data_IF_034800700818
#
_entry.id   IF_034800700818
#
_cell.length_a   1.000
_cell.length_b   1.000
_cell.length_c   1.000
_cell.angle_alpha   90.00
_cell.angle_beta   90.00
_cell.angle_gamma   90.00
#
_symmetry.space_group_name_H-M   'P 1'
#
loop_
_entity.id
_entity.type
_entity.pdbx_description
1 polymer ?
#
# COMPACT_ATOMS: atom_id res chain seq x y z
N UNK A 1 17.97 -6.97 18.49
CA UNK A 1 18.91 -6.57 17.64
C UNK A 1 18.27 -5.97 16.36
N UNK A 2 16.99 -6.17 15.78
CA UNK A 2 16.53 -5.66 14.62
C UNK A 2 16.35 -4.12 14.94
N UNK A 3 16.27 -3.87 16.18
CA UNK A 3 16.29 -2.12 16.56
C UNK A 3 17.72 -2.02 16.81
N UNK A 4 18.92 -2.44 16.60
CA UNK A 4 20.00 -1.83 16.16
C UNK A 4 20.66 -1.96 14.76
N UNK A 5 20.25 -2.46 13.77
CA UNK A 5 20.57 -2.68 12.37
C UNK A 5 19.75 -1.75 11.61
N UNK A 6 18.15 -0.95 12.33
CA UNK A 6 17.46 -0.46 11.81
C UNK A 6 17.78 1.10 12.23
N UNK A 7 19.06 1.30 12.68
CA UNK A 7 19.85 2.79 12.98
C UNK A 7 20.33 3.43 11.44
N UNK A 8 20.57 2.68 10.60
CA UNK A 8 21.00 2.88 9.28
C UNK A 8 20.19 3.94 8.20
N UNK A 9 18.75 4.35 9.14
CA UNK A 9 17.42 4.57 8.17
C UNK A 9 17.57 6.31 9.08
N UNK A 10 18.04 7.42 9.27
CA UNK A 10 18.52 8.34 9.69
C UNK A 10 18.69 8.78 8.32
N UNK A 11 17.94 9.17 7.62
CA UNK A 11 18.04 10.02 6.06
C UNK A 11 18.69 11.37 6.61
N UNK A 12 20.18 11.62 6.19
CA UNK A 12 20.45 12.95 6.92
C UNK A 12 19.96 13.67 5.88
N UNK A 13 19.97 15.22 6.52
CA UNK A 13 19.56 16.83 5.11
C UNK A 13 20.52 16.80 3.96
N UNK A 14 21.44 16.29 4.18
CA UNK A 14 22.64 15.84 2.96
C UNK A 14 21.70 14.87 2.09
N UNK A 15 20.64 14.15 2.27
CA UNK A 15 20.28 13.35 1.18
C UNK A 15 19.07 14.14 0.18
N UNK A 16 18.99 15.64 0.37
CA UNK A 16 18.01 15.82 -0.39
C UNK A 16 18.71 16.63 -1.11
N UNK A 17 20.02 16.46 -1.71
CA UNK A 17 20.71 16.45 -3.33
C UNK A 17 20.81 15.41 -3.90
N UNK A 18 20.27 14.24 -3.46
CA UNK A 18 19.82 12.72 -4.70
C UNK A 18 19.12 12.78 -4.92
N UNK A 19 17.56 14.04 -5.41
CA UNK A 19 16.94 14.46 -6.63
C UNK A 19 17.71 13.75 -7.54
N UNK A 20 18.45 14.69 -7.97
CA UNK A 20 18.91 14.88 -9.34
C UNK A 20 19.65 13.14 -9.24
N UNK A 21 19.99 12.93 -8.49
CA UNK A 21 21.28 11.66 -8.47
C UNK A 21 20.23 10.20 -8.40
N UNK A 22 18.87 10.36 -7.95
CA UNK A 22 18.20 9.21 -9.02
C UNK A 22 17.80 9.96 -10.05
N UNK A 23 17.21 10.19 -10.52
CA UNK A 23 16.62 10.48 -11.92
C UNK A 23 17.74 10.13 -12.99
N UNK A 24 19.22 10.77 -12.63
CA UNK A 24 20.48 10.31 -13.57
C UNK A 24 20.56 8.42 -13.43
N UNK A 25 20.74 7.96 -12.21
CA UNK A 25 20.45 6.83 -12.17
C UNK A 25 19.62 5.87 -12.94
N UNK A 26 18.28 6.69 -12.93
CA UNK A 26 17.35 5.75 -13.64
C UNK A 26 17.41 6.13 -15.34
N UNK A 27 18.06 7.01 -15.70
CA UNK A 27 18.40 7.55 -17.09
C UNK A 27 19.76 6.46 -17.87
N UNK A 28 20.70 5.94 -16.49
CA UNK A 28 21.67 5.40 -16.87
C UNK A 28 21.86 4.04 -16.85
N UNK A 29 20.88 3.73 -15.71
CA UNK A 29 20.91 2.02 -15.50
C UNK A 29 20.47 0.95 -16.65
N UNK A 30 20.62 0.20 -17.24
CA UNK A 30 19.70 -0.85 -17.91
C UNK A 30 18.14 -0.86 -17.65
N UNK A 31 17.28 -1.06 -18.74
CA UNK A 31 16.52 -1.57 -17.84
C UNK A 31 15.94 -3.09 -17.18
N UNK A 32 16.85 -3.59 -17.28
CA UNK A 32 16.83 -5.27 -17.08
C UNK A 32 16.93 -4.61 -15.81
N UNK A 33 17.64 -3.75 -15.20
CA UNK A 33 18.33 -3.44 -13.96
C UNK A 33 17.28 -2.74 -13.31
N UNK A 34 16.14 -2.09 -13.52
CA UNK A 34 15.18 -1.22 -13.24
C UNK A 34 13.74 -2.16 -13.24
N UNK A 35 13.74 -3.25 -13.98
CA UNK A 35 12.81 -3.45 -14.08
C UNK A 35 12.09 -4.16 -12.67
N UNK A 36 13.42 -4.67 -11.96
CA UNK A 36 12.82 -4.83 -10.40
C UNK A 36 12.14 -4.05 -9.38
N UNK A 37 12.04 -2.85 -9.61
CA UNK A 37 11.92 -1.84 -8.70
C UNK A 37 9.62 -1.60 -9.39
N UNK A 38 9.42 -2.18 -10.21
CA UNK A 38 8.30 -1.93 -10.66
C UNK A 38 7.07 -3.35 -10.26
N UNK A 39 7.54 -3.65 -9.38
CA UNK A 39 7.08 -4.79 -8.34
C UNK A 39 7.70 -5.18 -7.10
N UNK A 40 6.85 -5.35 -6.20
CA UNK A 40 7.25 -5.67 -4.47
C UNK A 40 8.04 -6.73 -4.53
N UNK A 41 9.04 -6.76 -3.12
CA UNK A 41 9.95 -7.84 -2.73
C UNK A 41 9.37 -9.41 -3.13
N UNK A 42 9.78 -10.28 -4.06
CA UNK A 42 9.08 -11.31 -4.22
C UNK A 42 9.95 -12.17 -3.18
N UNK A 43 11.05 -12.36 -2.70
CA UNK A 43 11.81 -13.00 -1.79
C UNK A 43 10.70 -13.34 -0.52
N UNK A 44 9.97 -13.03 -0.13
CA UNK A 44 8.46 -13.57 0.58
C UNK A 44 7.59 -14.82 0.40
N UNK A 45 7.27 -15.19 1.44
CA UNK A 45 5.82 -15.84 1.04
C UNK A 45 4.78 -14.87 1.06
N UNK A 46 4.33 -15.33 -0.06
CA UNK A 46 3.03 -14.43 -0.50
C UNK A 46 2.19 -15.27 0.05
N UNK A 47 0.99 -14.48 0.78
CA UNK A 47 -0.09 -14.87 1.49
C UNK A 47 -1.31 -13.96 0.42
N UNK A 48 -1.90 -15.04 0.13
CA UNK A 48 -3.38 -14.11 -0.11
C UNK A 48 -3.76 -13.29 0.48
N UNK A 49 -3.85 -12.91 1.76
CA UNK A 49 -4.34 -12.22 2.86
C UNK A 49 -4.05 -10.91 3.02
N UNK A 50 -2.40 -10.60 1.75
CA UNK A 50 -1.88 -9.41 2.33
C UNK A 50 -1.07 -9.39 3.23
N UNK A 51 -0.31 -10.38 4.30
CA UNK A 51 0.94 -10.51 4.77
C UNK A 51 2.11 -10.84 3.89
N UNK A 52 2.38 -10.12 2.93
CA UNK A 52 3.78 -10.62 2.04
C UNK A 52 5.09 -9.99 2.79
N UNK A 53 5.12 -9.23 3.32
CA UNK A 53 6.32 -8.73 3.96
C UNK A 53 7.28 -9.38 4.59
N UNK A 54 8.50 -9.25 4.65
CA UNK A 54 9.88 -9.62 5.49
C UNK A 54 10.23 -9.23 6.69
N UNK A 55 10.46 -7.93 6.25
CA UNK A 55 11.51 -7.51 6.85
C UNK A 55 10.87 -7.14 8.58
N UNK A 56 9.28 -6.98 8.53
CA UNK A 56 8.50 -6.58 9.50
C UNK A 56 7.69 -7.53 9.51
N UNK A 57 7.33 -8.98 10.62
CA UNK A 57 6.59 -9.96 10.56
C UNK A 57 5.42 -9.26 10.64
N UNK A 58 4.41 -9.87 9.30
CA UNK A 58 3.37 -9.44 9.46
C UNK A 58 2.64 -7.94 8.63
N UNK A 59 3.34 -7.76 8.04
CA UNK A 59 3.18 -6.09 7.28
C UNK A 59 2.57 -6.95 5.58
N UNK A 60 2.40 -5.87 5.29
CA UNK A 60 1.65 -6.16 3.67
C UNK A 60 2.61 -6.37 2.70
N UNK A 61 3.61 -6.48 2.87
CA UNK A 61 4.46 -6.40 1.97
C UNK A 61 5.80 -5.37 1.88
N UNK A 62 6.72 -4.71 1.12
CA UNK A 62 7.73 -3.95 0.85
C UNK A 62 8.18 -3.87 -0.65
N UNK A 63 8.85 -2.80 -0.71
CA UNK A 63 8.87 -2.36 -2.27
C UNK A 63 10.56 -3.16 -2.52
N UNK A 64 11.00 -3.56 -3.65
CA UNK A 64 12.29 -4.05 -4.05
C UNK A 64 13.09 -3.61 -3.36
N UNK A 65 14.08 -4.85 -2.96
CA UNK A 65 15.78 -4.62 -2.25
C UNK A 65 16.82 -4.92 -3.61
N UNK A 66 16.47 -4.80 -4.78
CA UNK A 66 17.26 -5.27 -6.08
C UNK A 66 18.36 -4.24 -5.98
N UNK A 67 17.83 -2.62 -5.62
CA UNK A 67 19.12 -1.77 -6.09
C UNK A 67 19.50 -1.04 -4.15
N UNK A 68 19.29 -2.09 -3.48
CA UNK A 68 19.72 -1.67 -2.04
C UNK A 68 21.24 -1.17 -1.88
N UNK A 69 21.48 -2.69 -1.95
CA UNK A 69 22.83 -3.36 -1.87
C UNK A 69 24.12 -1.86 -2.81
N UNK A 70 23.13 -1.89 -4.02
CA UNK A 70 24.33 -1.35 -5.03
C UNK A 70 24.21 0.39 -5.14
N UNK A 71 22.71 0.47 -5.09
CA UNK A 71 22.43 1.84 -5.48
C UNK A 71 22.44 2.45 -4.02
N UNK A 72 22.07 2.47 -2.50
CA UNK A 72 21.26 3.05 -1.79
C UNK A 72 19.68 3.10 -1.85
N UNK A 73 19.19 2.47 -2.95
CA UNK A 73 17.69 2.62 -3.16
C UNK A 73 16.69 2.17 -2.62
N UNK A 74 16.29 2.64 -0.85
CA UNK A 74 15.82 2.58 0.13
C UNK A 74 14.45 1.51 0.10
N UNK A 75 14.18 0.32 1.04
CA UNK A 75 13.20 -0.29 0.64
C UNK A 75 11.91 0.09 1.84
N UNK A 76 10.98 0.52 1.06
CA UNK A 76 9.53 0.72 1.68
C UNK A 76 8.60 -0.35 2.54
N UNK A 77 8.61 -0.01 3.33
CA UNK A 77 7.28 -0.94 4.08
C UNK A 77 6.10 -1.00 4.01
N UNK A 78 5.46 -1.82 3.97
CA UNK A 78 3.92 -1.28 3.91
C UNK A 78 3.02 -2.12 5.14
N UNK A 79 2.27 -1.61 5.63
CA UNK A 79 1.42 -2.02 7.14
C UNK A 79 -0.25 -1.78 6.45
N UNK A 80 -1.14 -2.74 6.59
CA UNK A 80 -2.38 -2.87 6.12
C UNK A 80 -3.11 -2.35 7.42
N UNK A 81 -4.04 -2.44 7.33
CA UNK A 81 -5.03 -2.00 8.58
C UNK A 81 -5.71 -0.84 8.68
N UNK A 82 -6.84 0.15 8.22
CA UNK A 82 -7.49 1.28 8.30
C UNK A 82 -7.63 1.39 9.49
N UNK A 83 -8.21 0.03 10.26
CA UNK A 83 -8.54 0.74 11.36
C UNK A 83 -7.65 0.71 12.97
N UNK A 84 -6.41 0.76 12.11
CA UNK A 84 -5.19 0.27 12.77
C UNK A 84 -3.99 -0.34 12.32
N UNK A 85 -2.81 -0.05 12.29
CA UNK A 85 -1.94 -1.02 11.94
C UNK A 85 -1.93 -2.48 12.12
N UNK A 86 -1.60 -3.30 11.47
CA UNK A 86 -2.21 -4.93 11.07
C UNK A 86 -0.74 -5.25 10.87
N UNK A 87 0.17 -5.69 12.23
CA UNK A 87 0.96 -6.51 12.03
C UNK A 87 0.96 -8.09 12.59
N UNK A 88 1.92 -8.66 12.41
CA UNK A 88 1.88 -10.21 13.90
C UNK A 88 2.12 -9.66 15.20
N UNK A 89 1.25 -10.20 16.07
CA UNK A 89 1.29 -10.04 17.17
C UNK A 89 2.59 -10.53 17.79
N UNK A 90 3.07 -11.14 17.71
CA UNK A 90 4.45 -12.04 18.06
C UNK A 90 4.96 -12.49 16.96
N UNK A 91 6.65 -12.45 17.13
CA UNK A 91 7.45 -13.47 16.41
C UNK A 91 8.35 -13.88 16.90
N UNK A 92 9.31 -15.05 16.49
CA UNK A 92 10.94 -15.73 17.27
C UNK A 92 11.94 -15.30 16.57
N UNK A 93 12.69 -15.10 16.94
CA UNK A 93 14.28 -14.84 16.81
C UNK A 93 15.00 -15.58 17.54
N UNK A 94 15.78 -16.23 16.00
CA UNK A 94 16.76 -17.17 16.70
C UNK A 94 18.13 -16.53 16.96
N UNK A 95 18.56 -16.94 18.53
CA UNK A 95 19.29 -16.18 19.67
C UNK A 95 20.70 -16.37 18.76
N UNK A 96 20.81 -17.32 17.87
CA UNK A 96 22.19 -17.28 17.46
C UNK A 96 22.99 -16.77 16.42
N UNK A 97 21.87 -16.41 14.93
CA UNK A 97 21.87 -15.37 13.93
C UNK A 97 20.81 -14.64 13.93
N UNK A 98 20.03 -14.64 14.48
CA UNK A 98 19.53 -13.14 14.66
C UNK A 98 18.40 -13.37 13.54
N UNK A 99 17.95 -14.29 12.76
CA UNK A 99 17.07 -14.92 12.30
C UNK A 99 15.90 -14.72 12.72
N UNK A 100 14.67 -14.12 11.82
CA UNK A 100 13.03 -14.11 12.21
C UNK A 100 12.76 -15.89 11.86
N UNK A 101 12.18 -16.53 12.68
CA UNK A 101 11.43 -17.89 12.39
C UNK A 101 10.11 -17.66 11.48
N UNK A 102 10.18 -18.04 10.38
CA UNK A 102 9.08 -17.83 9.30
C UNK A 102 8.03 -17.88 9.76
N UNK A 103 7.01 -17.27 9.71
CA UNK A 103 6.10 -17.60 10.35
C UNK A 103 5.35 -18.43 8.63
N UNK A 104 4.60 -19.58 8.58
CA UNK A 104 4.16 -20.40 7.73
C UNK A 104 2.97 -19.68 7.08
N UNK A 105 2.53 -19.93 6.20
CA UNK A 105 1.27 -19.18 5.50
C UNK A 105 0.50 -19.16 6.08
N UNK A 106 -0.23 -20.26 7.59
CA UNK A 106 -1.27 -20.37 7.94
C UNK A 106 -0.80 -19.38 9.58
N UNK A 107 0.24 -18.84 9.56
CA UNK A 107 1.00 -18.12 10.91
C UNK A 107 0.59 -16.25 10.28
N UNK A 108 0.78 -16.04 8.77
CA UNK A 108 0.20 -14.71 8.65
C UNK A 108 -0.99 -14.48 8.22
N UNK A 109 -2.08 -15.82 8.02
CA UNK A 109 -3.58 -15.53 8.73
C UNK A 109 -3.91 -15.59 9.90
N UNK A 110 -5.19 -14.15 10.00
CA UNK A 110 -5.19 -14.00 11.07
C UNK A 110 -4.14 -13.22 12.62
N UNK A 111 -3.40 -12.51 11.81
CA UNK A 111 -1.94 -12.25 12.50
C UNK A 111 -1.12 -13.91 13.91
N UNK A 112 -1.27 -15.07 13.08
CA UNK A 112 -1.02 -15.90 14.22
C UNK A 112 -2.18 -15.98 15.01
N UNK A 113 -3.57 -16.07 14.70
CA UNK A 113 -4.42 -16.40 15.34
C UNK A 113 -4.89 -18.45 15.50
N UNK A 114 -4.17 -18.59 14.12
CA UNK A 114 -4.74 -20.02 13.61
C UNK A 114 -3.14 -20.90 14.26
N UNK A 115 -2.44 -20.09 14.26
CA UNK A 115 -0.70 -20.77 14.27
C UNK A 115 -0.87 -21.35 16.16
N UNK A 116 -0.93 -22.94 16.19
CA UNK A 116 -0.69 -23.40 17.80
C UNK A 116 0.57 -23.97 18.01
N UNK A 117 2.10 -23.41 17.09
CA UNK A 117 2.93 -23.84 16.66
C UNK A 117 3.62 -23.63 18.63
N UNK A 118 4.47 -24.78 18.91
CA UNK A 118 5.36 -24.72 20.43
C UNK A 118 6.73 -23.86 19.93
N UNK A 119 6.76 -23.06 21.09
CA UNK A 119 8.01 -21.85 20.98
C UNK A 119 9.21 -22.66 20.65
N UNK A 120 9.88 -21.89 20.21
CA UNK A 120 11.39 -22.35 19.49
C UNK A 120 12.43 -22.75 20.92
N UNK A 121 13.09 -23.43 21.34
CA UNK A 121 13.92 -23.33 22.40
C UNK A 121 14.87 -23.06 22.44
N UNK A 122 15.05 -22.46 21.46
CA UNK A 122 16.47 -21.21 20.58
C UNK A 122 16.10 -20.18 20.56
N UNK A 123 15.10 -19.25 20.93
CA UNK A 123 14.54 -18.07 20.63
C UNK A 123 13.88 -17.48 21.20
N UNK A 124 14.12 -16.17 21.27
CA UNK A 124 13.39 -15.28 21.74
C UNK A 124 12.37 -14.03 21.32
N UNK A 125 10.92 -14.38 22.03
CA UNK A 125 9.82 -14.10 21.75
C UNK A 125 9.66 -12.46 21.68
N UNK A 126 9.44 -11.90 20.46
CA UNK A 126 8.49 -10.46 20.57
C UNK A 126 7.85 -10.15 19.82
N UNK A 127 7.08 -8.96 20.87
CA UNK A 127 5.70 -8.38 20.70
C UNK A 127 5.21 -7.21 19.64
N UNK A 128 4.51 -7.63 18.78
CA UNK A 128 3.89 -5.96 18.01
C UNK A 128 2.44 -5.50 18.08
N UNK A 129 2.17 -4.97 19.69
CA UNK A 129 1.00 -4.94 19.85
C UNK A 129 0.54 -3.68 19.41
N UNK A 130 -0.58 -3.41 18.15
CA UNK A 130 -0.96 -2.41 17.64
C UNK A 130 -1.82 -1.87 18.10
N UNK A 131 -2.44 -0.53 17.92
CA UNK A 131 -3.95 -0.53 18.49
C UNK A 131 -5.13 -0.76 17.69
N UNK A 132 -5.73 -0.62 18.26
CA UNK A 132 -6.76 -1.37 17.09
C UNK A 132 -7.48 0.17 17.51
N UNK A 133 -8.51 1.39 15.85
CA UNK A 133 -8.79 2.11 16.37
C UNK A 133 -10.65 1.89 15.43
N UNK A 134 -10.78 3.12 16.01
CA UNK A 134 -12.65 3.23 15.16
C UNK A 134 -12.42 2.91 13.85
N UNK A 135 -13.27 2.14 13.20
CA UNK A 135 -13.23 2.05 11.66
C UNK A 135 -13.91 2.86 11.00
N UNK A 136 -13.31 3.32 9.67
CA UNK A 136 -13.75 4.37 9.15
C UNK A 136 -15.23 4.94 9.17
N UNK A 137 -16.34 4.40 9.19
CA UNK A 137 -17.44 4.30 9.03
C UNK A 137 -17.96 4.86 10.74
N UNK A 138 -17.33 5.07 12.09
CA UNK A 138 -17.51 5.20 13.16
C UNK A 138 -16.61 6.99 13.43
N UNK A 139 -15.43 6.93 12.56
CA UNK A 139 -14.65 8.13 12.11
C UNK A 139 -14.94 9.13 12.16
N UNK A 140 -15.62 8.99 10.73
CA UNK A 140 -16.20 9.67 9.84
C UNK A 140 -17.92 10.05 10.44
N UNK A 141 -18.63 9.54 10.90
CA UNK A 141 -19.46 9.72 12.04
C UNK A 141 -19.15 11.23 13.10
N UNK A 142 -18.05 11.50 13.13
CA UNK A 142 -17.45 12.56 14.02
C UNK A 142 -17.56 14.28 13.29
N UNK A 143 -17.74 13.93 12.02
CA UNK A 143 -17.57 15.13 11.38
C UNK A 143 -16.07 15.87 11.41
N UNK A 144 -15.57 15.35 11.82
CA UNK A 144 -14.29 16.20 12.89
C UNK A 144 -12.89 16.01 12.07
N UNK A 145 -12.54 17.00 11.69
CA UNK A 145 -11.32 17.20 10.58
C UNK A 145 -9.90 17.02 11.72
N UNK A 146 -10.42 17.62 12.23
CA UNK A 146 -8.86 17.55 13.61
C UNK A 146 -9.07 16.34 14.68
N UNK A 147 -10.14 15.97 15.10
CA UNK A 147 -9.74 14.35 15.30
C UNK A 147 -9.30 13.52 14.44
N UNK A 148 -9.57 13.51 13.28
CA UNK A 148 -8.91 12.32 12.18
C UNK A 148 -7.32 12.85 12.00
N UNK A 149 -7.03 14.23 12.06
CA UNK A 149 -5.87 14.48 11.66
C UNK A 149 -4.96 14.11 12.87
N UNK A 150 -5.41 14.15 14.20
CA UNK A 150 -4.56 13.29 15.68
C UNK A 150 -4.95 12.29 15.34
N UNK A 151 -5.69 11.20 14.84
CA UNK A 151 -5.80 9.77 14.80
C UNK A 151 -4.63 9.42 13.60
N UNK A 152 -4.53 10.21 12.84
CA UNK A 152 -3.39 10.03 11.70
C UNK A 152 -2.07 10.30 12.69
N UNK A 153 -1.74 11.09 12.97
CA UNK A 153 -0.28 11.74 14.35
C UNK A 153 -0.48 10.41 14.59
N UNK A 154 -1.22 9.53 15.90
CA UNK A 154 -0.84 8.33 16.13
C UNK A 154 -0.76 7.13 15.82
N UNK A 155 -1.54 6.91 14.65
CA UNK A 155 -0.77 6.25 13.61
C UNK A 155 0.98 5.93 13.04
N UNK A 156 0.94 7.43 12.75
CA UNK A 156 1.92 7.79 12.60
C UNK A 156 3.60 7.00 13.66
N UNK A 157 3.24 7.81 15.43
CA UNK A 157 4.23 7.01 16.02
C UNK A 157 4.08 5.60 16.23
N UNK A 158 2.30 4.92 15.54
CA UNK A 158 2.97 3.20 15.83
C UNK A 158 3.93 2.80 13.95
N UNK A 159 3.80 3.64 13.04
CA UNK A 159 4.53 3.38 12.11
C UNK A 159 5.54 3.43 12.36
N UNK A 160 6.40 4.70 13.10
CA UNK A 160 7.82 4.62 13.26
C UNK A 160 8.42 3.98 14.48
N UNK A 161 7.47 3.31 15.47
CA UNK A 161 8.45 2.38 16.25
C UNK A 161 7.60 1.01 15.84
N UNK A 162 6.91 0.71 14.51
CA UNK A 162 7.34 -0.99 13.97
C UNK A 162 8.06 -0.50 12.63
N UNK A 163 9.04 0.64 12.48
CA UNK A 163 9.24 0.81 11.01
C UNK A 163 8.66 0.49 10.05
N UNK A 164 7.36 0.73 10.01
CA UNK A 164 6.72 0.61 8.76
C UNK A 164 6.50 2.11 8.16
N UNK A 165 6.87 2.18 6.54
CA UNK A 165 6.79 3.31 6.11
C UNK A 165 5.66 3.69 5.24
N UNK A 166 5.03 2.99 4.99
CA UNK A 166 3.78 3.14 3.84
C UNK A 166 2.13 2.40 4.85
N UNK A 167 1.32 3.12 5.14
CA UNK A 167 0.06 3.04 5.95
C UNK A 167 -0.48 2.65 4.34
N UNK A 168 -0.91 1.52 4.19
CA UNK A 168 -2.67 1.10 3.19
C UNK A 168 -4.22 1.17 3.77
N UNK A 169 -4.26 2.73 4.14
CA UNK A 169 -4.73 3.64 4.40
C UNK A 169 -4.82 4.90 4.33
N UNK A 170 -5.88 5.84 4.29
CA UNK A 170 -7.37 5.43 4.57
C UNK A 170 -8.14 5.00 2.96
N UNK A 171 -8.73 3.66 3.59
CA UNK A 171 -10.06 3.57 2.47
C UNK A 171 -10.86 4.70 2.24
N UNK A 172 -11.47 4.67 0.91
CA UNK A 172 -11.97 6.10 1.12
C UNK A 172 -13.26 5.96 -0.46
N UNK A 173 -13.39 4.82 -0.76
CA UNK A 173 -14.60 4.48 -1.51
C UNK A 173 -15.84 4.83 -1.09
N UNK A 174 -16.80 5.33 -2.03
CA UNK A 174 -17.99 5.54 -1.91
C UNK A 174 -19.01 4.22 -1.15
N UNK A 175 -19.36 4.63 -0.75
CA UNK A 175 -20.81 3.84 0.74
C UNK A 175 -21.92 3.37 -0.75
N UNK A 176 -21.57 3.42 -1.66
CA UNK A 176 -23.03 2.70 -2.61
C UNK A 176 -23.96 1.76 -2.60
N UNK A 177 -23.52 1.05 -1.73
CA UNK A 177 -24.36 -0.38 -1.57
C UNK A 177 -24.51 -0.83 0.19
N UNK A 178 -25.22 -0.76 0.90
CA UNK A 178 -24.87 -1.31 2.30
C UNK A 178 -24.42 -2.13 2.18
N UNK A 179 -24.94 -3.70 1.28
CA UNK A 179 -23.94 -4.85 1.77
C UNK A 179 -22.54 -4.76 1.31
N UNK A 180 -22.17 -3.89 0.80
CA UNK A 180 -20.94 -3.68 0.50
C UNK A 180 -19.57 -4.18 1.65
N UNK A 181 -19.13 -5.36 1.77
CA UNK A 181 -18.47 -6.12 2.98
C UNK A 181 -16.75 -5.13 3.42
N UNK A 182 -16.75 -3.74 2.79
CA UNK A 182 -15.61 -3.03 3.01
C UNK A 182 -16.13 -2.06 3.71
N UNK A 183 -17.83 -1.69 3.13
CA UNK A 183 -17.80 -0.74 3.74
C UNK A 183 -17.79 0.00 5.42
N UNK A 184 -17.14 -0.69 6.26
CA UNK A 184 -16.68 -0.76 7.37
C UNK A 184 -15.57 0.25 7.55
N UNK A 185 -14.64 -0.03 6.64
CA UNK A 185 -13.29 0.86 6.42
C UNK A 185 -13.49 1.85 5.68
N UNK A 186 -14.71 2.27 5.20
CA UNK A 186 -14.94 3.50 4.47
C UNK A 186 -15.70 4.84 5.00
N UNK A 187 -15.32 5.73 4.53
CA UNK A 187 -16.04 7.18 5.29
C UNK A 187 -17.21 6.98 5.03
N UNK A 188 -17.63 7.71 4.22
CA UNK A 188 -19.21 7.90 3.60
C UNK A 188 -19.71 8.34 1.90
N UNK A 189 -20.95 7.68 1.77
CA UNK A 189 -21.26 7.92 0.44
C UNK A 189 -21.16 9.28 -0.29
N UNK A 190 -20.75 10.46 0.88
CA UNK A 190 -20.82 12.05 0.36
C UNK A 190 -19.05 11.69 -0.24
N UNK A 191 -18.87 12.13 -1.05
CA UNK A 191 -17.38 12.40 -1.89
C UNK A 191 -16.48 13.20 -0.93
N UNK A 192 -16.84 14.47 -0.90
CA UNK A 192 -16.82 15.89 -0.38
C UNK A 192 -16.40 15.33 1.24
N UNK A 193 -17.46 14.98 1.82
CA UNK A 193 -16.79 14.07 3.48
C UNK A 193 -15.72 13.24 2.94
N UNK A 194 -15.62 12.05 2.61
CA UNK A 194 -15.10 11.45 2.60
C UNK A 194 -13.49 11.65 1.95
N UNK A 195 -12.92 12.36 1.03
CA UNK A 195 -12.05 13.14 0.38
C UNK A 195 -11.60 13.75 1.77
N UNK A 196 -12.20 15.15 2.49
CA UNK A 196 -11.99 15.54 3.51
C UNK A 196 -11.71 15.13 4.80
N UNK A 197 -11.70 13.67 5.54
CA UNK A 197 -11.22 13.54 6.40
C UNK A 197 -10.29 12.08 5.89
N UNK A 198 -10.22 11.88 4.78
CA UNK A 198 -8.98 10.99 4.28
C UNK A 198 -7.85 12.22 4.38
N UNK A 199 -7.77 13.53 3.86
CA UNK A 199 -6.86 14.66 3.25
C UNK A 199 -6.28 14.80 5.03
N UNK A 200 -7.38 14.96 6.13
CA UNK A 200 -7.07 15.36 7.30
C UNK A 200 -6.50 14.09 7.95
N UNK A 201 -6.77 12.79 7.53
CA UNK A 201 -5.71 11.19 8.13
C UNK A 201 -4.42 11.75 7.52
N UNK A 202 -4.25 12.00 6.07
CA UNK A 202 -2.84 11.97 5.64
C UNK A 202 -2.44 13.05 5.98
N UNK A 203 -2.78 14.09 6.32
CA UNK A 203 -1.91 15.08 7.00
C UNK A 203 -1.45 15.00 8.34
N UNK A 204 -2.21 14.25 9.14
CA UNK A 204 -1.99 13.67 10.62
C UNK A 204 -0.90 12.42 10.39
N UNK A 205 -1.08 11.53 9.55
CA UNK A 205 -0.03 10.60 9.35
C UNK A 205 1.75 11.33 8.91
N UNK A 206 1.34 11.78 7.73
CA UNK A 206 2.41 12.14 6.69
C UNK A 206 3.06 13.46 7.59
N UNK A 207 3.18 14.05 8.68
CA UNK A 207 3.57 14.95 10.17
C UNK A 207 4.63 14.02 10.47
N UNK A 208 4.95 13.32 10.38
CA UNK A 208 6.28 12.13 10.80
C UNK A 208 6.98 12.00 9.52
N UNK A 209 8.02 12.94 9.48
CA UNK A 209 9.10 11.68 8.14
C UNK A 209 9.27 10.43 8.35
N UNK A 210 9.11 10.17 7.31
CA UNK A 210 8.93 8.93 6.36
C UNK A 210 8.02 7.59 7.06
N UNK A 211 7.34 8.42 7.07
CA UNK A 211 5.45 7.77 7.25
C UNK A 211 4.91 8.43 5.87
N UNK A 212 3.77 7.53 5.20
CA UNK A 212 3.26 7.79 4.03
C UNK A 212 1.68 6.99 4.70
N UNK A 213 0.82 7.60 3.93
CA UNK A 213 -0.09 6.74 3.49
C UNK A 213 -0.60 6.42 1.64
N UNK A 214 -1.33 5.39 1.69
CA UNK A 214 -1.73 5.12 0.51
C UNK A 214 -3.32 4.95 0.03
N UNK A 215 -3.91 5.83 -0.28
CA UNK A 215 -5.01 6.05 -0.28
C UNK A 215 -6.00 5.04 -0.79
N UNK A 216 -6.67 4.27 -0.95
CA UNK A 216 -7.13 3.20 -1.78
C UNK A 216 -9.08 3.11 -1.80
N UNK A 217 -9.62 2.71 -2.47
CA UNK A 217 -8.87 2.13 -3.69
C UNK A 217 -9.59 2.98 -4.93
N UNK A 218 -8.99 2.79 -5.61
CA UNK A 218 -8.71 4.16 -6.86
C UNK A 218 -8.75 2.55 -8.22
N UNK A 219 -10.09 2.57 -8.89
CA UNK A 219 -11.35 3.71 -8.24
C UNK A 219 -12.73 2.98 -8.28
N UNK A 220 -13.72 2.70 -7.76
CA UNK A 220 -15.11 2.19 -8.11
C UNK A 220 -15.11 1.13 -7.22
N UNK A 221 -14.12 0.58 -6.39
CA UNK A 221 -14.26 -0.92 -5.80
C UNK A 221 -15.17 -0.89 -4.54
N UNK A 222 -16.98 -1.05 -5.20
CA UNK A 222 -17.51 -0.55 -4.55
C UNK A 222 -18.46 -2.06 -4.25
N UNK A 223 -17.63 -2.61 -4.21
CA UNK A 223 -18.86 -4.23 -3.98
C UNK A 223 -17.33 -5.27 -3.18
N UNK A 224 -17.90 -6.30 -3.23
CA UNK A 224 -16.60 -7.44 -3.27
C UNK A 224 -16.75 -8.88 -3.79
N UNK A 225 -18.62 -8.88 -3.96
CA UNK A 225 -18.91 -10.02 -5.08
C UNK A 225 -17.88 -9.52 -6.57
N UNK A 226 -17.13 -11.38 -6.21
CA UNK A 226 -16.45 -11.20 -7.47
C UNK A 226 -15.90 -9.63 -7.96
N UNK A 227 -14.98 -8.91 -6.95
CA UNK A 227 -14.34 -7.79 -6.75
C UNK A 227 -12.83 -7.86 -7.89
N UNK A 228 -12.75 -8.91 -8.15
CA UNK A 228 -11.27 -9.03 -9.59
C UNK A 228 -11.92 -8.65 -10.74
N UNK A 229 -13.27 -9.55 -11.41
CA UNK A 229 -14.26 -9.25 -12.45
C UNK A 229 -15.17 -8.57 -12.77
N UNK A 230 -15.50 -7.94 -11.68
CA UNK A 230 -16.44 -6.99 -11.98
C UNK A 230 -16.69 -5.89 -12.69
N UNK A 231 -17.01 -5.57 -13.73
CA UNK A 231 -16.89 -4.54 -14.94
C UNK A 231 -18.20 -3.26 -14.45
N UNK A 232 -17.31 -2.48 -13.88
CA UNK A 232 -18.42 -1.11 -13.31
C UNK A 232 -18.94 -0.40 -14.30
N UNK A 233 -19.89 -0.05 -15.12
CA UNK A 233 -20.13 0.82 -16.11
C UNK A 233 -20.59 1.79 -15.62
N UNK A 234 -20.27 3.15 -16.10
CA UNK A 234 -20.68 4.18 -15.63
C UNK A 234 -20.23 5.52 -16.77
N UNK A 235 -20.61 6.60 -16.61
CA UNK A 235 -20.57 7.93 -17.96
C UNK A 235 -19.28 7.99 -16.78
N UNK A 236 -18.72 9.03 -17.59
CA UNK A 236 -17.53 10.15 -17.13
C UNK A 236 -17.69 11.14 -16.37
N UNK A 237 -18.76 11.64 -16.04
CA UNK A 237 -19.23 12.42 -15.55
C UNK A 237 -19.60 12.13 -13.92
N UNK A 238 -20.10 10.30 -14.01
CA UNK A 238 -20.22 10.15 -12.73
C UNK A 238 -19.21 9.77 -12.12
N UNK A 239 -18.24 9.19 -12.88
CA UNK A 239 -16.81 8.82 -12.31
C UNK A 239 -16.43 10.00 -12.33
N UNK A 240 -16.38 11.16 -12.79
CA UNK A 240 -15.46 12.52 -11.88
C UNK A 240 -15.87 13.20 -10.72
N UNK A 241 -17.48 13.20 -10.54
CA UNK A 241 -18.03 13.73 -9.57
C UNK A 241 -18.35 12.94 -8.75
N UNK A 242 -18.42 12.08 -8.53
CA UNK A 242 -18.51 10.98 -7.44
C UNK A 242 -17.84 9.88 -7.08
N UNK A 243 -17.70 9.04 -7.83
CA UNK A 243 -16.01 7.82 -7.55
C UNK A 243 -14.73 8.46 -7.62
N UNK A 244 -14.39 9.27 -8.24
CA UNK A 244 -13.27 9.94 -8.28
C UNK A 244 -12.82 11.39 -7.42
N UNK A 245 -13.61 12.07 -6.93
CA UNK A 245 -13.95 13.14 -6.41
C UNK A 245 -13.49 13.22 -5.22
N UNK A 246 -13.36 12.12 -4.20
CA UNK A 246 -13.15 12.08 -3.32
C UNK A 246 -11.57 12.19 -2.71
N UNK A 247 -11.09 11.11 -3.66
CA UNK A 247 -9.39 10.82 -4.15
C UNK A 247 -8.89 12.41 -4.85
N UNK A 248 -9.22 13.10 -5.21
CA UNK A 248 -9.26 14.25 -5.97
C UNK A 248 -8.82 15.71 -4.80
N UNK A 249 -10.13 15.43 -4.31
CA UNK A 249 -9.78 16.55 -2.66
C UNK A 249 -8.31 16.02 -1.80
N UNK A 250 -8.26 14.31 -1.45
CA UNK A 250 -7.38 14.07 -0.81
C UNK A 250 -6.12 14.25 -1.29
N UNK A 251 -5.85 14.12 -2.55
CA UNK A 251 -4.57 14.37 -3.18
C UNK A 251 -4.40 15.97 -3.03
N UNK A 252 -5.27 16.72 -3.76
CA UNK A 252 -5.02 18.17 -3.78
C UNK A 252 -4.61 18.79 -2.39
N UNK A 253 -5.53 18.16 -1.28
CA UNK A 253 -5.60 19.30 -0.06
C UNK A 253 -4.24 18.55 0.94
N UNK A 254 -3.89 17.09 0.70
CA UNK A 254 -2.91 16.66 1.52
C UNK A 254 -1.27 15.74 1.17
N UNK A 255 -1.81 15.66 -0.80
CA UNK A 255 -0.67 15.24 -1.11
C UNK A 255 -0.31 13.64 -0.89
N UNK A 256 -0.98 12.78 -0.50
CA UNK A 256 -0.61 11.37 -0.08
C UNK A 256 0.94 10.50 -1.08
N UNK A 257 1.39 10.09 -0.16
CA UNK A 257 2.23 9.57 -0.49
C UNK A 257 2.63 8.41 -1.70
N UNK A 258 1.28 7.37 -1.12
CA UNK A 258 1.03 6.80 -2.66
C UNK A 258 -0.69 6.28 -2.14
N UNK A 259 -1.07 6.12 -3.83
CA UNK A 259 -2.43 5.35 -4.46
C UNK A 259 -2.13 3.80 -4.52
N UNK A 260 -3.42 3.69 -4.04
CA UNK A 260 -3.57 2.01 -4.44
C UNK A 260 -4.82 1.74 -5.52
N UNK A 261 -4.45 1.48 -6.58
CA UNK A 261 -5.57 0.91 -7.63
C UNK A 261 -6.23 0.11 -7.48
N UNK A 262 -7.40 -0.46 -7.98
CA UNK A 262 -8.62 -0.73 -7.43
C UNK A 262 -8.43 -2.72 -8.19
N UNK A 263 -9.26 -3.49 -8.25
CA UNK A 263 -9.13 -4.80 -8.40
C UNK A 263 -10.12 -4.46 -9.79
N UNK A 264 -11.10 -4.19 -9.79
CA UNK A 264 -12.55 -4.36 -10.59
C UNK A 264 -12.20 -3.27 -12.21
N UNK A 265 -13.11 -4.11 -12.95
CA UNK A 265 -12.91 -2.88 -14.35
C UNK A 265 -13.58 -1.85 -14.48
N UNK A 266 -13.12 -0.55 -14.95
CA UNK A 266 -14.32 0.75 -15.12
C UNK A 266 -14.02 0.69 -16.85
N UNK A 267 -15.94 0.52 -16.85
CA UNK A 267 -16.13 0.45 -18.43
C UNK A 267 -15.02 -0.49 -19.38
N UNK A 268 -14.98 -1.62 -18.70
CA UNK A 268 -14.01 -2.67 -19.91
C UNK A 268 -12.36 -3.10 -19.36
N UNK A 269 -11.77 -1.71 -18.87
CA UNK A 269 -10.62 -1.63 -18.38
C UNK A 269 -10.20 -1.90 -17.13
N UNK A 270 -9.41 -2.78 -16.18
CA UNK A 270 -8.95 -3.31 -15.12
C UNK A 270 -8.27 -1.45 -14.34
N UNK A 271 -8.77 -1.19 -13.41
CA UNK A 271 -8.40 0.23 -13.21
C UNK A 271 -6.75 0.23 -12.92
N UNK A 272 -5.84 -0.83 -12.42
CA UNK A 272 -4.56 -1.37 -12.25
C UNK A 272 -3.78 -0.69 -14.60
N UNK A 273 -4.72 -1.23 -15.28
CA UNK A 273 -4.31 -0.87 -16.70
C UNK A 273 -5.04 0.02 -17.48
N UNK A 274 -5.22 0.94 -16.49
CA UNK A 274 -6.56 2.34 -16.96
C UNK A 274 -4.98 3.32 -16.90
N UNK A 275 -4.61 3.84 -18.26
CA UNK A 275 -3.91 4.96 -18.93
C UNK A 275 -4.69 6.14 -18.08
N UNK A 276 -6.00 5.99 -18.61
CA UNK A 276 -7.43 7.37 -18.52
C UNK A 276 -7.33 7.38 -17.14
N UNK A 277 -7.19 6.59 -16.22
CA UNK A 277 -6.95 6.83 -14.64
C UNK A 277 -5.72 6.73 -14.15
N UNK A 278 -4.53 6.39 -13.95
CA UNK A 278 -3.74 6.16 -13.46
C UNK A 278 -3.03 7.45 -13.82
N UNK A 279 -2.49 7.74 -15.09
CA UNK A 279 -2.08 8.70 -15.77
C UNK A 279 -2.75 10.08 -15.88
N UNK A 280 -3.79 10.17 -17.15
CA UNK A 280 -4.68 11.73 -17.11
C UNK A 280 -5.24 12.02 -16.24
N UNK A 281 -6.44 11.02 -15.39
CA UNK A 281 -6.66 11.85 -14.40
C UNK A 281 -6.04 12.10 -13.27
N UNK A 282 -5.02 11.09 -12.47
CA UNK A 282 -4.13 10.80 -11.47
C UNK A 282 -2.76 12.19 -11.76
N UNK A 283 -2.24 11.87 -13.17
CA UNK A 283 -1.01 12.79 -12.66
C UNK A 283 -1.36 14.04 -13.68
N UNK A 284 -2.24 13.93 -15.27
CA UNK A 284 -1.79 15.19 -15.58
C UNK A 284 -2.92 16.13 -14.96
N UNK A 285 -4.35 15.77 -14.56
CA UNK A 285 -4.82 16.49 -14.19
C UNK A 285 -4.90 16.82 -12.78
N UNK A 286 -4.95 16.34 -12.08
CA UNK A 286 -4.67 16.35 -10.69
C UNK A 286 -3.33 16.60 -10.12
N UNK A 287 -2.19 16.69 -10.25
CA UNK A 287 -0.70 16.92 -10.47
C UNK A 287 -0.12 15.76 -9.41
N UNK A 288 -0.49 14.38 -9.11
CA UNK A 288 0.04 13.68 -7.96
C UNK A 288 1.04 13.29 -8.37
N UNK A 289 2.36 13.10 -8.11
CA UNK A 289 3.52 13.09 -7.99
C UNK A 289 4.05 12.00 -6.81
N UNK A 290 3.27 11.29 -6.13
CA UNK A 290 3.40 10.02 -5.18
C UNK A 290 3.67 8.60 -6.30
N UNK A 291 3.25 7.38 -5.42
CA UNK A 291 3.53 6.17 -6.18
C UNK A 291 1.99 5.66 -6.06
N UNK A 292 1.76 5.52 -7.63
CA UNK A 292 0.64 4.05 -7.60
C UNK A 292 1.24 2.73 -7.48
N UNK A 293 0.28 3.00 -7.09
CA UNK A 293 0.82 0.99 -6.03
C UNK A 293 -0.19 0.24 -7.14
N UNK A 294 -0.48 -1.35 -7.52
CA UNK A 294 -1.33 -2.13 -7.46
C UNK A 294 -2.07 -2.87 -6.17
N UNK A 295 -3.47 -2.83 -6.22
CA UNK A 295 -3.79 -3.96 -5.04
C UNK A 295 -3.59 -5.74 -5.15
N UNK A 296 -3.30 -5.81 -3.94
CA UNK A 296 -2.48 -7.47 -3.91
C UNK A 296 -2.79 -8.20 -4.98
N UNK A 297 -2.02 -8.82 -5.64
CA UNK A 297 -2.05 -10.27 -6.35
C UNK A 297 -3.14 -10.13 -7.42
N UNK A 298 -3.69 -8.52 -7.98
CA UNK A 298 -4.32 -8.13 -8.99
C UNK A 298 -4.09 -8.83 -10.76
N UNK A 299 -2.63 -9.04 -10.65
CA UNK A 299 -1.73 -9.92 -11.76
C UNK A 299 -2.42 -11.49 -12.08
N UNK A 300 -2.66 -12.10 -10.60
CA UNK A 300 -2.11 -13.15 -10.67
C UNK A 300 -3.58 -14.19 -11.14
N UNK A 301 -4.91 -13.55 -10.95
CA UNK A 301 -6.25 -14.48 -11.90
C UNK A 301 -5.72 -14.25 -13.65
N UNK A 302 -6.07 -15.60 -14.19
CA UNK A 302 -6.23 -15.31 -15.65
C UNK A 302 -6.73 -14.17 -16.66
N UNK A 303 -8.20 -13.73 -15.99
CA UNK A 303 -8.78 -12.74 -16.31
C UNK A 303 -8.20 -11.12 -15.68
N UNK A 304 -7.55 -11.53 -14.68
CA UNK A 304 -6.59 -10.49 -14.03
C UNK A 304 -6.21 -9.03 -15.02
N UNK A 305 -5.30 -8.23 -14.46
CA UNK A 305 -4.56 -7.03 -14.71
C UNK A 305 -3.66 -7.75 -15.40
N UNK A 306 -3.43 -7.24 -16.05
CA UNK A 306 -1.97 -7.63 -16.96
C UNK A 306 -0.54 -6.72 -16.64
N UNK A 307 0.22 -7.84 -15.87
CA UNK A 307 1.40 -7.10 -15.74
C UNK A 307 2.09 -5.45 -16.51
N UNK A 308 2.51 -5.73 -17.34
CA UNK A 308 3.32 -4.76 -18.22
C UNK A 308 2.30 -3.56 -18.92
N UNK A 309 1.15 -3.68 -18.85
CA UNK A 309 0.07 -2.93 -18.86
C UNK A 309 -0.36 -2.22 -17.91
N UNK A 310 -0.11 -2.71 -16.31
CA UNK A 310 -0.10 -1.81 -15.25
C UNK A 310 0.89 -0.51 -15.24
N UNK A 311 2.55 -1.11 -15.46
CA UNK A 311 3.57 -0.43 -16.07
C UNK A 311 2.98 0.72 -17.22
N UNK A 312 2.85 1.09 -17.91
CA UNK A 312 2.50 1.20 -18.94
C UNK A 312 0.93 2.10 -18.85
N UNK A 313 0.41 1.96 -18.09
CA UNK A 313 -0.67 3.06 -17.25
C UNK A 313 -0.35 3.85 -16.59
N UNK A 314 1.06 4.07 -15.81
CA UNK A 314 1.34 4.55 -14.81
C UNK A 314 0.84 4.05 -13.54
N UNK A 315 0.88 2.90 -13.02
CA UNK A 315 1.02 1.77 -12.00
C UNK A 315 2.18 1.74 -11.68
N UNK A 316 3.01 2.39 -11.20
CA UNK A 316 4.16 2.53 -10.84
C UNK A 316 4.92 0.74 -10.17
N UNK A 317 4.00 0.24 -9.21
CA UNK A 317 4.36 -1.07 -8.47
C UNK A 317 3.20 -2.04 -8.34
N UNK A 318 3.66 -2.95 -8.67
CA UNK A 318 3.10 -4.11 -8.95
C UNK A 318 2.81 -4.70 -7.36
N UNK A 319 2.06 -5.27 -6.67
CA UNK A 319 2.06 -5.91 -5.19
C UNK A 319 1.30 -6.85 -5.62
N UNK A 320 2.15 -8.09 -4.26
CA UNK A 320 3.44 -8.20 -4.12
C UNK A 320 4.64 -8.06 -4.80
N UNK A 321 4.41 -8.81 -6.14
CA UNK A 321 5.10 -9.19 -6.79
C UNK A 321 5.26 -10.41 -6.95
N UNK A 322 5.94 -10.78 -8.53
CA UNK A 322 6.40 -12.04 -8.66
C UNK A 322 7.11 -12.41 -9.80
N UNK A 323 7.97 -13.43 -9.73
CA UNK A 323 8.35 -14.02 -11.19
C UNK A 323 7.41 -13.86 -12.76
N UNK A 324 6.52 -14.20 -12.57
CA UNK A 324 5.52 -13.75 -14.04
C UNK A 324 4.84 -12.22 -14.44
N UNK A 325 5.42 -11.18 -13.04
CA UNK A 325 4.67 -9.74 -13.44
C UNK A 325 6.32 -9.45 -14.17
N UNK A 326 7.65 -9.67 -13.30
CA UNK A 326 9.02 -9.78 -13.92
C UNK A 326 9.31 -9.77 -15.33
N UNK A 327 8.59 -10.80 -15.54
CA UNK A 327 8.46 -11.54 -17.05
C UNK A 327 7.68 -10.72 -18.30
N UNK A 328 6.86 -10.53 -16.86
CA UNK A 328 5.55 -10.19 -17.99
C UNK A 328 5.85 -8.73 -18.63
N UNK A 329 6.81 -7.87 -17.57
CA UNK A 329 7.08 -6.57 -17.72
C UNK A 329 7.87 -6.54 -19.08
N UNK A 330 9.26 -7.52 -19.11
CA UNK A 330 10.33 -7.55 -19.63
C UNK A 330 9.77 -7.91 -20.89
N UNK A 331 8.98 -8.58 -21.12
CA UNK A 331 8.25 -8.88 -22.55
C UNK A 331 7.81 -8.19 -22.85
N UNK A 332 6.99 -6.91 -22.58
CA UNK A 332 6.33 -6.09 -22.84
C UNK A 332 6.68 -4.93 -23.28
N UNK A 333 8.10 -4.82 -22.89
CA UNK A 333 9.16 -3.97 -23.26
C UNK A 333 10.21 -3.66 -24.32
N UNK A 334 10.51 -5.74 -24.41
CA UNK A 334 10.72 -5.86 -26.02
C UNK A 334 9.77 -6.05 -27.30
#
# INVERSE_FOLDING_TARGET
ALQRKQKAGNVDRESLTMGNSLEILAEELPVEELIPLLYGNTGGISSNLGAAGIKVPGSAGETSEALYEKYGVPVLIMADGPAGIRLQRSYEVNRENDSVYGIGVLGSLENGFLVTEKPHQNADTYYQYCTAFPVGTALAQSWNRQLLKEFGEMIAEEMEKFGVNLWLAPGMNIHRNPLCGRNFEYYSEDPLLAGSLAAAVTKGVQSKAGCGVTIKHFACNNQEDNRMGVDVHLSERALREIYCRGFEIAIKESKPAAIMSSYNLVNGVHAANSKDLCTRIVRDEWGFEGVIMSDWNTTEPEDGSIPWKCTAAGNDIIMPGSENDHKSILDGYR
#
